data_IF_743100816038
#
_entry.id   IF_743100816038
#
_cell.length_a   1.000
_cell.length_b   1.000
_cell.length_c   1.000
_cell.angle_alpha   90.00
_cell.angle_beta   90.00
_cell.angle_gamma   90.00
#
_symmetry.space_group_name_H-M   'P 1'
#
loop_
_entity.id
_entity.type
_entity.pdbx_description
1 polymer ?
#
# COMPACT_ATOMS: atom_id res chain seq x y z
N UNK A 1 -35.93 -13.86 9.52
CA UNK A 1 -35.86 -13.81 7.77
C UNK A 1 -34.88 -13.95 7.12
N UNK A 2 -34.71 -15.03 6.25
CA UNK A 2 -33.46 -15.00 5.80
C UNK A 2 -33.29 -13.92 4.72
N UNK A 3 -32.69 -13.02 4.68
CA UNK A 3 -31.90 -11.78 3.66
C UNK A 3 -32.38 -12.55 2.34
N UNK A 4 -31.92 -13.56 2.06
CA UNK A 4 -32.06 -13.91 1.23
C UNK A 4 -32.91 -14.38 -0.32
N UNK A 5 -33.60 -15.16 1.06
CA UNK A 5 -34.67 -16.10 0.30
C UNK A 5 -36.58 -15.56 1.09
N UNK A 6 -36.22 -14.99 1.81
CA UNK A 6 -37.36 -13.86 2.47
C UNK A 6 -38.06 -14.95 3.74
N UNK A 7 -38.15 -16.59 3.40
CA UNK A 7 -38.37 -16.86 4.47
C UNK A 7 -37.44 -17.36 5.28
N UNK A 8 -38.80 -17.80 6.60
CA UNK A 8 -38.49 -17.98 7.73
C UNK A 8 -38.99 -19.78 7.26
N UNK A 9 -37.87 -20.62 7.73
CA UNK A 9 -38.37 -22.29 7.70
C UNK A 9 -37.93 -22.53 9.18
N UNK A 10 -38.87 -22.81 9.79
CA UNK A 10 -38.51 -23.39 11.07
C UNK A 10 -38.01 -24.63 10.76
N UNK A 11 -36.80 -25.54 10.97
CA UNK A 11 -36.40 -26.88 11.47
C UNK A 11 -37.41 -26.94 12.50
N UNK A 12 -37.62 -28.32 12.76
CA UNK A 12 -38.07 -29.66 13.51
C UNK A 12 -36.90 -30.41 13.99
N UNK A 13 -36.78 -30.03 15.23
CA UNK A 13 -35.72 -31.24 16.38
C UNK A 13 -35.51 -32.15 15.29
N UNK A 14 -36.34 -32.80 15.20
CA UNK A 14 -35.97 -34.00 14.64
C UNK A 14 -34.90 -34.28 13.02
N UNK A 15 -35.30 -32.91 12.76
CA UNK A 15 -34.74 -32.92 11.12
C UNK A 15 -33.18 -32.54 11.43
N UNK A 16 -32.87 -32.71 12.70
CA UNK A 16 -31.26 -32.19 13.38
C UNK A 16 -30.92 -33.03 13.88
N UNK A 17 -31.96 -34.16 14.57
CA UNK A 17 -30.69 -35.45 14.92
C UNK A 17 -29.89 -35.99 14.27
N UNK A 18 -29.79 -35.76 13.06
CA UNK A 18 -28.39 -37.20 12.28
C UNK A 18 -27.81 -35.66 11.54
N UNK A 19 -28.09 -34.37 12.11
CA UNK A 19 -26.89 -33.60 11.78
C UNK A 19 -25.87 -33.49 13.19
N UNK A 20 -24.75 -33.97 12.97
CA UNK A 20 -23.45 -33.48 13.85
C UNK A 20 -22.28 -31.80 13.59
N UNK A 21 -22.66 -31.26 14.27
CA UNK A 21 -21.56 -30.01 14.32
C UNK A 21 -20.69 -30.45 14.53
N UNK A 22 -18.97 -30.00 14.11
CA UNK A 22 -18.70 -29.74 14.53
C UNK A 22 -17.45 -28.74 14.48
N UNK A 23 -17.07 -27.98 15.60
CA UNK A 23 -16.56 -26.60 15.55
C UNK A 23 -15.12 -26.48 14.87
N UNK A 24 -14.07 -27.45 15.19
CA UNK A 24 -12.73 -27.97 14.65
C UNK A 24 -13.21 -27.97 12.94
N UNK A 25 -13.81 -28.92 12.63
CA UNK A 25 -14.07 -28.40 10.96
C UNK A 25 -15.00 -27.22 10.63
N UNK A 26 -15.47 -26.57 10.87
CA UNK A 26 -15.78 -25.34 10.63
C UNK A 26 -14.39 -24.01 11.01
N UNK A 27 -13.91 -24.38 11.94
CA UNK A 27 -12.37 -23.43 12.28
C UNK A 27 -11.60 -23.46 10.87
N UNK A 28 -11.59 -25.47 10.38
CA UNK A 28 -10.73 -25.53 9.15
C UNK A 28 -10.99 -24.82 8.57
N UNK A 29 -12.46 -24.78 7.63
CA UNK A 29 -13.31 -24.15 6.67
C UNK A 29 -13.06 -22.77 7.12
N UNK A 30 -12.83 -22.28 8.08
CA UNK A 30 -13.04 -20.57 7.99
C UNK A 30 -11.85 -20.17 7.92
N UNK A 31 -10.79 -20.80 8.31
CA UNK A 31 -9.01 -20.84 8.02
C UNK A 31 -8.90 -20.90 6.85
N UNK A 32 -8.96 -21.29 5.51
CA UNK A 32 -8.73 -22.17 4.33
C UNK A 32 -9.61 -20.66 3.66
N UNK A 33 -11.26 -20.07 3.86
CA UNK A 33 -11.47 -19.25 3.63
C UNK A 33 -11.10 -17.94 3.70
N UNK A 34 -10.55 -17.93 4.60
CA UNK A 34 -9.70 -16.26 4.95
C UNK A 34 -8.12 -16.49 4.51
N UNK A 35 -7.27 -17.41 4.41
CA UNK A 35 -5.96 -17.99 3.82
C UNK A 35 -5.14 -17.83 4.90
N UNK A 36 -5.98 -18.02 5.67
CA UNK A 36 -4.47 -18.04 7.02
C UNK A 36 -3.71 -19.33 7.08
N UNK A 37 -2.37 -18.63 7.87
CA UNK A 37 -0.94 -19.70 7.39
C UNK A 37 -1.26 -19.95 8.69
N UNK A 38 -0.92 -21.63 8.33
CA UNK A 38 -0.96 -22.97 9.45
C UNK A 38 -2.28 -23.50 9.75
N UNK A 39 -2.41 -24.37 10.57
CA UNK A 39 -3.62 -24.96 11.14
C UNK A 39 -3.86 -24.36 12.43
N UNK A 40 -5.41 -24.00 12.05
CA UNK A 40 -6.32 -23.75 13.39
C UNK A 40 -6.33 -24.62 14.68
N UNK A 41 -5.68 -23.49 15.94
CA UNK A 41 -4.91 -23.94 17.19
C UNK A 41 -6.33 -23.87 17.84
N UNK A 42 -7.03 -24.56 18.70
CA UNK A 42 -8.11 -24.94 19.67
C UNK A 42 -7.04 -23.99 20.86
N UNK A 43 -7.57 -22.75 21.35
CA UNK A 43 -7.38 -22.28 22.29
C UNK A 43 -7.88 -22.49 23.98
N UNK A 44 -9.35 -22.30 23.82
CA UNK A 44 -10.73 -22.87 24.44
C UNK A 44 -11.06 -24.02 23.98
N UNK A 45 -11.52 -25.24 24.63
CA UNK A 45 -11.80 -26.75 24.25
C UNK A 45 -13.15 -26.06 23.60
N UNK A 46 -14.00 -26.71 22.26
CA UNK A 46 -14.85 -26.71 21.90
C UNK A 46 -15.24 -25.08 21.82
N UNK A 47 -14.36 -23.95 22.30
CA UNK A 47 -15.05 -22.43 22.59
C UNK A 47 -14.26 -21.70 21.50
N UNK A 48 -12.90 -21.61 21.26
CA UNK A 48 -12.04 -20.73 21.01
C UNK A 48 -11.20 -21.44 20.05
N UNK A 49 -10.73 -21.03 18.99
CA UNK A 49 -9.69 -21.34 18.19
C UNK A 49 -8.76 -19.81 17.44
N UNK A 50 -8.04 -20.18 17.51
CA UNK A 50 -6.87 -19.24 16.91
C UNK A 50 -6.95 -19.62 15.33
N UNK A 51 -6.77 -19.28 14.52
CA UNK A 51 -7.06 -19.69 13.22
C UNK A 51 -5.46 -19.43 12.49
N UNK A 52 -5.01 -18.42 12.80
CA UNK A 52 -3.77 -18.28 12.17
C UNK A 52 -3.80 -16.71 11.35
N UNK A 53 -2.37 -16.23 10.75
CA UNK A 53 -2.47 -15.30 10.59
C UNK A 53 -3.09 -15.34 8.72
N UNK A 54 -3.46 -14.04 8.65
CA UNK A 54 -4.37 -14.21 6.98
C UNK A 54 -3.29 -13.53 6.47
N UNK A 55 -3.02 -14.62 5.14
CA UNK A 55 -2.23 -14.46 4.02
C UNK A 55 -2.20 -13.05 3.05
N UNK A 56 -3.48 -13.21 2.68
CA UNK A 56 -3.95 -12.40 2.36
C UNK A 56 -4.09 -11.14 3.20
N UNK A 57 -4.05 -9.74 2.74
CA UNK A 57 -4.39 -8.65 3.95
C UNK A 57 -5.79 -7.97 4.01
N UNK A 58 -6.70 -8.13 5.27
CA UNK A 58 -7.74 -7.59 6.00
C UNK A 58 -7.75 -6.58 6.27
N UNK A 59 -8.74 -5.37 5.72
CA UNK A 59 -8.64 -4.27 5.74
C UNK A 59 -6.74 -3.64 6.24
N UNK A 60 -6.23 -3.65 4.68
CA UNK A 60 -4.92 -3.26 4.72
C UNK A 60 -4.04 -4.19 5.19
N UNK A 61 -3.83 -5.10 5.84
CA UNK A 61 -2.96 -5.47 7.01
C UNK A 61 -2.64 -6.92 6.90
N UNK A 62 -1.80 -7.83 7.02
CA UNK A 62 -2.03 -9.01 7.54
C UNK A 62 -2.85 -9.07 8.75
N UNK A 63 -3.76 -9.67 9.34
CA UNK A 63 -4.69 -9.75 10.72
C UNK A 63 -4.31 -11.27 11.40
N UNK A 64 -4.27 -11.76 12.71
CA UNK A 64 -4.37 -12.62 13.39
C UNK A 64 -5.81 -13.05 13.86
N UNK A 65 -6.16 -14.05 12.93
CA UNK A 65 -7.67 -14.19 12.71
C UNK A 65 -8.20 -15.85 13.76
N UNK A 66 -9.03 -15.42 15.01
CA UNK A 66 -10.00 -16.08 15.91
C UNK A 66 -11.30 -16.30 15.47
N UNK A 67 -11.70 -17.51 16.04
CA UNK A 67 -12.91 -18.00 15.82
C UNK A 67 -13.67 -18.24 17.27
N UNK A 68 -14.57 -17.73 17.66
CA UNK A 68 -15.36 -18.39 19.10
C UNK A 68 -16.40 -19.08 18.27
N UNK A 69 -17.30 -20.34 18.74
CA UNK A 69 -18.45 -20.83 17.96
C UNK A 69 -19.22 -20.36 18.91
N UNK A 70 -19.43 -19.62 20.36
CA UNK A 70 -20.69 -18.65 20.74
C UNK A 70 -19.98 -18.29 21.81
N UNK A 71 -20.02 -16.71 21.45
CA UNK A 71 -20.35 -15.61 22.63
C UNK A 71 -21.54 -16.26 23.67
N UNK A 72 -21.33 -16.43 25.25
CA UNK A 72 -22.36 -16.73 26.08
C UNK A 72 -22.08 -15.24 27.01
N UNK A 73 -22.83 -15.36 27.99
CA UNK A 73 -22.30 -14.06 29.05
C UNK A 73 -21.62 -14.13 30.19
N UNK A 74 -20.46 -15.50 30.04
CA UNK A 74 -19.13 -15.66 30.41
C UNK A 74 -17.96 -15.41 28.90
N UNK A 75 -18.20 -14.51 28.58
CA UNK A 75 -17.25 -13.68 26.90
C UNK A 75 -16.30 -13.88 27.89
N UNK A 76 -15.93 -12.88 28.99
CA UNK A 76 -14.68 -12.94 29.43
C UNK A 76 -13.72 -13.91 29.33
N UNK A 77 -13.69 -14.99 29.38
CA UNK A 77 -12.83 -16.28 29.23
C UNK A 77 -12.39 -16.25 27.65
N UNK A 78 -13.07 -15.67 27.08
CA UNK A 78 -12.60 -15.38 25.48
C UNK A 78 -11.65 -14.54 25.46
N UNK A 79 -12.03 -13.39 25.94
CA UNK A 79 -11.18 -12.16 25.71
C UNK A 79 -10.29 -12.35 26.40
N UNK A 80 -10.16 -13.36 27.67
CA UNK A 80 -8.21 -13.03 28.18
C UNK A 80 -7.44 -13.91 27.24
N UNK A 81 -8.23 -14.97 26.50
CA UNK A 81 -7.06 -15.37 25.79
C UNK A 81 -6.99 -14.50 24.65
N UNK A 82 -7.26 -13.87 23.93
CA UNK A 82 -7.39 -12.67 22.86
C UNK A 82 -5.54 -11.71 23.48
N UNK A 83 -5.07 -10.88 22.45
CA UNK A 83 -4.45 -10.43 22.62
C UNK A 83 -4.88 -9.27 23.53
N UNK A 84 -4.01 -9.00 24.16
CA UNK A 84 -4.08 -7.04 24.76
C UNK A 84 -4.27 -6.23 23.96
N UNK A 85 -3.13 -6.34 22.98
CA UNK A 85 -3.06 -5.39 21.60
C UNK A 85 -4.22 -6.24 20.15
N UNK A 86 -4.98 -5.22 20.04
CA UNK A 86 -6.00 -5.71 19.19
C UNK A 86 -5.70 -5.45 17.85
N UNK A 87 -4.86 -4.44 17.63
CA UNK A 87 -4.74 -3.66 16.72
C UNK A 87 -4.17 -4.31 15.34
N UNK A 88 -3.74 -5.88 15.41
CA UNK A 88 -4.28 -6.92 14.25
C UNK A 88 -4.92 -7.66 14.17
N UNK A 89 -5.70 -8.28 15.46
CA UNK A 89 -6.56 -9.26 15.63
C UNK A 89 -7.77 -9.20 15.31
N UNK A 90 -8.60 -9.76 14.67
CA UNK A 90 -9.88 -10.39 14.58
C UNK A 90 -10.59 -11.35 14.96
N UNK A 91 -12.03 -11.06 15.19
CA UNK A 91 -12.93 -12.18 16.16
C UNK A 91 -13.80 -12.68 14.97
N UNK A 92 -14.24 -13.41 14.71
CA UNK A 92 -15.12 -13.90 14.03
C UNK A 92 -16.28 -14.82 15.30
N UNK A 93 -17.28 -14.51 15.36
CA UNK A 93 -18.11 -15.47 15.87
C UNK A 93 -19.36 -16.09 15.73
N UNK A 94 -19.65 -17.34 16.40
CA UNK A 94 -20.53 -17.80 15.12
C UNK A 94 -22.24 -17.55 16.14
N UNK A 95 -22.01 -16.96 16.91
CA UNK A 95 -23.54 -16.39 17.52
C UNK A 95 -23.63 -15.13 17.12
N UNK A 96 -25.46 -14.82 16.48
CA UNK A 96 -25.62 -13.05 16.24
C UNK A 96 -25.52 -12.23 17.31
N UNK A 97 -25.56 -13.11 18.96
CA UNK A 97 -25.04 -11.82 19.82
C UNK A 97 -23.94 -12.00 20.35
N UNK A 98 -23.09 -11.03 20.26
CA UNK A 98 -21.78 -10.73 20.59
C UNK A 98 -21.89 -9.39 20.85
N UNK A 99 -20.53 -8.73 22.21
CA UNK A 99 -20.67 -7.57 22.90
C UNK A 99 -19.24 -7.61 22.24
N UNK A 100 -18.64 -6.54 22.74
CA UNK A 100 -17.47 -5.49 22.94
C UNK A 100 -16.89 -5.96 24.13
N UNK A 101 -15.17 -5.95 24.22
CA UNK A 101 -14.94 -5.85 25.63
C UNK A 101 -13.87 -4.71 25.63
N UNK A 102 -13.22 -3.78 26.49
CA UNK A 102 -12.16 -2.82 27.02
C UNK A 102 -11.28 -2.57 25.87
N UNK A 103 -11.13 -4.07 25.77
CA UNK A 103 -9.75 -4.03 24.78
C UNK A 103 -9.68 -4.78 23.55
N UNK A 104 -10.78 -5.29 23.35
CA UNK A 104 -11.57 -5.69 21.92
C UNK A 104 -12.44 -5.08 21.06
N UNK A 105 -12.12 -4.19 20.48
CA UNK A 105 -13.80 -3.08 20.06
C UNK A 105 -14.26 -3.71 19.27
N UNK A 106 -15.74 -3.54 18.97
CA UNK A 106 -16.76 -3.94 17.95
C UNK A 106 -16.54 -4.02 16.85
N UNK A 107 -15.55 -3.15 15.98
CA UNK A 107 -14.91 -3.07 14.69
C UNK A 107 -14.18 -4.44 14.44
N UNK A 108 -14.06 -4.91 15.47
CA UNK A 108 -12.79 -6.52 15.02
C UNK A 108 -13.79 -7.38 15.35
N UNK A 109 -15.08 -7.08 15.65
CA UNK A 109 -15.94 -8.18 15.79
C UNK A 109 -16.85 -8.91 14.57
N UNK A 110 -16.88 -9.89 14.33
CA UNK A 110 -17.45 -10.21 12.72
C UNK A 110 -18.33 -11.81 13.21
N UNK A 111 -19.93 -11.36 12.99
CA UNK A 111 -20.77 -13.09 13.07
C UNK A 111 -20.54 -13.37 11.65
N UNK A 112 -20.28 -14.54 11.99
CA UNK A 112 -20.63 -15.58 10.72
C UNK A 112 -21.23 -15.76 9.44
N UNK A 113 -22.75 -15.20 10.76
CA UNK A 113 -23.83 -15.02 9.37
C UNK A 113 -24.08 -13.71 8.58
N UNK A 114 -23.05 -12.39 9.29
CA UNK A 114 -23.00 -11.39 8.13
C UNK A 114 -22.07 -11.51 7.19
N UNK A 115 -21.08 -12.25 7.29
CA UNK A 115 -19.90 -12.30 6.40
C UNK A 115 -19.81 -13.66 5.62
N UNK A 116 -20.52 -14.94 5.73
CA UNK A 116 -20.77 -15.99 5.15
C UNK A 116 -21.48 -16.11 4.23
N UNK A 117 -21.46 -16.53 2.94
CA UNK A 117 -22.77 -16.81 1.82
C UNK A 117 -22.46 -18.06 1.52
N UNK A 118 -23.64 -18.64 1.35
CA UNK A 118 -23.87 -20.29 0.60
C UNK A 118 -23.76 -19.94 -0.97
N UNK A 119 -23.28 -20.09 -1.42
CA UNK A 119 -23.18 -20.05 -3.01
C UNK A 119 -23.16 -21.55 -3.85
N UNK A 120 -23.49 -21.32 -5.38
CA UNK A 120 -23.64 -22.79 -5.85
C UNK A 120 -22.19 -23.19 -5.52
N UNK A 121 -21.30 -22.55 -5.84
CA UNK A 121 -19.97 -23.63 -5.71
C UNK A 121 -19.28 -24.06 -4.12
N UNK A 122 -20.50 -23.31 -3.39
CA UNK A 122 -19.68 -23.79 -1.93
C UNK A 122 -19.92 -22.55 -1.05
N UNK A 123 -19.23 -22.35 0.14
CA UNK A 123 -19.27 -21.43 0.93
C UNK A 123 -18.29 -20.12 0.71
N UNK A 124 -19.09 -19.11 0.73
CA UNK A 124 -17.82 -17.84 -0.16
C UNK A 124 -18.32 -16.62 1.39
N UNK A 125 -17.21 -16.50 1.45
CA UNK A 125 -16.71 -15.09 2.40
C UNK A 125 -16.96 -13.57 1.77
N UNK A 126 -17.46 -13.16 2.95
CA UNK A 126 -18.19 -11.36 2.21
C UNK A 126 -16.94 -10.70 2.52
N UNK A 127 -15.56 -10.55 1.73
CA UNK A 127 -14.56 -10.15 2.47
C UNK A 127 -14.47 -8.67 2.25
N UNK A 128 -15.10 -8.00 1.45
CA UNK A 128 -15.24 -6.54 1.17
C UNK A 128 -16.19 -5.82 2.16
N UNK A 129 -17.04 -6.39 2.73
CA UNK A 129 -18.06 -6.37 4.15
C UNK A 129 -16.99 -5.81 5.35
N UNK A 130 -15.98 -7.41 5.30
CA UNK A 130 -15.19 -7.34 6.69
C UNK A 130 -13.69 -6.33 6.49
N UNK A 131 -13.32 -6.00 5.25
CA UNK A 131 -12.75 -4.35 4.77
C UNK A 131 -13.27 -3.20 5.02
N UNK A 132 -14.17 -3.21 4.72
CA UNK A 132 -14.87 -1.75 4.63
C UNK A 132 -15.15 -2.14 6.55
N UNK A 133 -15.62 -2.75 7.20
CA UNK A 133 -15.51 -2.72 8.73
C UNK A 133 -14.50 -2.09 9.38
N UNK A 134 -13.30 -3.36 9.00
CA UNK A 134 -12.08 -2.79 9.47
C UNK A 134 -11.17 -1.68 9.02
N UNK A 135 -11.84 -0.32 8.18
CA UNK A 135 -11.26 0.83 7.91
C UNK A 135 -11.38 1.06 6.46
N UNK A 136 -11.46 0.02 5.68
CA UNK A 136 -11.14 -0.08 4.29
C UNK A 136 -9.71 -0.47 4.11
N UNK A 137 -9.01 -0.64 2.75
CA UNK A 137 -8.08 -0.73 2.43
C UNK A 137 -7.44 0.36 2.58
N UNK A 138 -6.41 0.80 3.59
CA UNK A 138 -5.74 1.95 3.63
C UNK A 138 -5.50 2.72 2.41
N UNK A 139 -6.17 3.48 1.39
CA UNK A 139 -5.23 4.26 0.16
C UNK A 139 -4.02 4.17 0.39
N UNK A 140 -2.73 3.94 0.34
CA UNK A 140 -1.56 4.27 0.49
C UNK A 140 -1.51 6.05 0.82
N UNK A 141 -1.52 6.16 2.48
CA UNK A 141 -1.13 7.27 2.50
C UNK A 141 -0.26 8.11 1.90
N UNK A 142 -0.56 9.28 1.00
CA UNK A 142 0.59 9.62 0.37
C UNK A 142 1.26 10.20 1.38
N UNK A 143 2.37 9.21 1.80
CA UNK A 143 3.48 10.50 2.94
C UNK A 143 3.35 11.58 2.36
N UNK A 144 3.33 12.21 3.34
CA UNK A 144 3.47 13.86 2.79
C UNK A 144 4.95 13.59 3.22
N UNK A 145 5.56 14.60 1.68
CA UNK A 145 7.18 14.18 1.98
C UNK A 145 7.37 15.15 3.09
N UNK A 146 8.44 14.87 3.26
CA UNK A 146 9.44 15.05 4.31
C UNK A 146 10.18 16.19 4.03
N UNK A 147 9.92 17.62 4.69
CA UNK A 147 9.99 18.98 3.61
C UNK A 147 11.80 18.79 3.71
N UNK A 148 12.49 18.04 4.47
CA UNK A 148 13.32 17.90 4.60
C UNK A 148 14.48 17.25 3.32
N UNK A 149 13.49 16.00 2.98
CA UNK A 149 13.66 14.99 1.77
C UNK A 149 13.60 15.86 0.59
N UNK A 150 12.75 16.93 0.47
CA UNK A 150 12.12 17.59 -0.46
C UNK A 150 13.37 18.37 -1.15
N UNK A 151 13.54 18.90 -0.54
CA UNK A 151 15.08 20.48 -0.57
C UNK A 151 16.59 19.66 -0.55
N UNK A 152 16.21 18.31 -0.12
CA UNK A 152 17.68 17.68 -1.01
C UNK A 152 17.57 16.91 -2.21
N UNK A 153 16.19 17.01 -2.93
CA UNK A 153 15.85 16.20 -4.10
C UNK A 153 16.40 17.94 -4.72
N UNK A 154 15.74 18.85 -4.48
CA UNK A 154 16.02 19.98 -5.60
C UNK A 154 17.17 20.43 -5.49
N UNK A 155 18.61 19.94 -4.57
CA UNK A 155 20.04 20.58 -4.50
C UNK A 155 20.66 18.98 -5.42
N UNK A 156 19.92 17.59 -5.45
CA UNK A 156 20.44 17.26 -6.21
C UNK A 156 20.42 17.03 -7.10
N UNK A 157 19.42 17.16 -7.76
CA UNK A 157 18.44 17.92 -9.23
C UNK A 157 19.05 18.97 -9.71
N UNK A 158 19.73 20.19 -9.19
CA UNK A 158 20.43 21.08 -9.90
C UNK A 158 21.87 20.69 -9.71
N UNK A 159 22.58 20.14 -8.55
CA UNK A 159 23.72 19.73 -9.04
C UNK A 159 23.77 18.47 -9.93
N UNK A 160 23.07 17.51 -10.44
CA UNK A 160 22.88 16.10 -11.55
C UNK A 160 22.88 17.50 -12.81
N UNK A 161 21.83 18.41 -13.06
CA UNK A 161 21.43 18.87 -14.44
C UNK A 161 22.73 19.78 -14.64
N UNK A 162 23.82 20.85 -13.82
CA UNK A 162 25.28 21.74 -13.93
C UNK A 162 26.53 20.68 -14.23
N UNK A 163 26.17 19.44 -13.56
CA UNK A 163 26.86 18.17 -13.80
C UNK A 163 26.73 17.76 -15.38
N UNK A 164 25.51 17.77 -16.33
CA UNK A 164 24.92 16.86 -17.43
C UNK A 164 25.55 18.31 -18.11
N UNK A 165 25.29 19.42 -17.93
CA UNK A 165 25.54 20.23 -19.14
C UNK A 165 27.33 20.73 -18.84
N UNK A 166 27.89 20.49 -17.89
CA UNK A 166 28.99 20.70 -18.30
C UNK A 166 29.42 19.21 -19.12
N UNK A 167 29.34 18.56 -18.88
CA UNK A 167 29.61 17.26 -19.50
C UNK A 167 29.08 17.08 -21.07
N UNK A 168 28.32 17.85 -21.50
CA UNK A 168 27.24 18.01 -22.56
C UNK A 168 28.10 19.07 -22.84
N UNK A 169 28.48 20.34 -22.63
CA UNK A 169 29.65 21.46 -23.11
C UNK A 169 30.66 21.02 -23.52
N UNK A 170 31.55 19.94 -22.34
CA UNK A 170 32.88 19.77 -22.94
C UNK A 170 32.69 18.70 -24.24
N UNK A 171 31.77 17.78 -24.11
CA UNK A 171 31.78 17.13 -25.79
C UNK A 171 31.40 18.02 -26.75
N UNK A 172 30.57 19.04 -26.77
CA UNK A 172 30.66 19.41 -27.96
C UNK A 172 31.98 20.75 -28.07
N UNK A 173 32.40 21.21 -27.31
CA UNK A 173 33.76 21.69 -27.29
C UNK A 173 34.92 20.55 -28.05
N UNK A 174 34.99 19.65 -27.65
CA UNK A 174 36.25 18.65 -28.17
C UNK A 174 35.47 18.01 -29.57
N UNK A 175 34.47 18.07 -29.93
CA UNK A 175 34.15 17.35 -30.91
C UNK A 175 34.56 17.45 -32.30
N UNK A 176 35.12 16.70 -32.75
CA UNK A 176 35.89 16.99 -34.05
C UNK A 176 35.22 16.16 -35.01
N UNK A 177 34.70 17.56 -35.70
CA UNK A 177 33.58 17.05 -36.93
C UNK A 177 34.66 16.35 -38.32
N UNK A 178 35.88 16.14 -38.29
CA UNK A 178 36.47 15.69 -39.17
C UNK A 178 35.90 14.16 -39.54
N UNK A 179 35.59 13.38 -38.92
CA UNK A 179 35.64 11.78 -38.69
C UNK A 179 34.35 10.90 -38.21
N UNK A 180 33.19 11.56 -37.94
CA UNK A 180 32.28 10.89 -37.58
C UNK A 180 30.48 11.68 -37.42
N UNK A 181 30.37 12.34 -38.34
CA UNK A 181 29.38 13.47 -38.54
C UNK A 181 28.75 13.97 -37.56
N UNK A 182 27.30 14.05 -37.42
CA UNK A 182 26.90 14.83 -36.47
C UNK A 182 26.60 14.20 -35.31
N UNK A 183 27.53 13.79 -34.56
CA UNK A 183 27.46 13.12 -33.26
C UNK A 183 26.22 14.31 -31.97
N UNK A 184 25.58 13.54 -31.64
CA UNK A 184 24.48 14.27 -30.57
C UNK A 184 24.53 14.07 -29.29
N UNK A 185 24.78 14.85 -28.37
CA UNK A 185 25.02 14.36 -26.72
C UNK A 185 23.80 13.83 -26.29
N UNK A 186 23.77 12.45 -25.67
CA UNK A 186 22.45 11.69 -25.51
C UNK A 186 21.50 12.52 -24.89
N UNK A 187 20.07 12.53 -24.99
CA UNK A 187 19.16 13.43 -24.28
C UNK A 187 18.92 12.84 -22.68
N UNK A 188 18.61 13.48 -22.59
CA UNK A 188 18.33 13.25 -20.95
C UNK A 188 16.93 12.88 -20.78
N UNK A 189 16.51 12.17 -19.98
CA UNK A 189 14.66 12.15 -19.94
C UNK A 189 14.53 12.45 -18.69
N UNK A 190 13.25 11.86 -17.83
CA UNK A 190 12.86 12.07 -16.34
C UNK A 190 13.72 11.00 -15.33
N UNK A 191 13.48 10.16 -16.45
CA UNK A 191 14.04 8.49 -15.45
C UNK A 191 15.54 8.61 -15.37
N UNK A 192 16.22 8.98 -16.61
CA UNK A 192 17.55 9.25 -16.08
C UNK A 192 17.91 10.10 -15.31
N UNK A 193 17.35 11.13 -14.51
CA UNK A 193 17.38 12.07 -13.81
C UNK A 193 16.89 11.71 -12.63
N UNK A 194 15.83 10.66 -12.53
CA UNK A 194 15.48 10.30 -11.26
C UNK A 194 16.06 8.99 -10.55
N UNK A 195 17.08 7.95 -11.64
CA UNK A 195 17.75 7.31 -11.18
C UNK A 195 18.92 8.19 -10.79
N UNK A 196 19.48 9.26 -11.42
CA UNK A 196 21.02 10.15 -11.36
C UNK A 196 20.78 10.44 -9.77
N UNK A 197 19.24 10.81 -9.03
CA UNK A 197 19.28 11.29 -8.01
C UNK A 197 18.78 10.36 -6.75
N UNK A 198 18.90 9.05 -7.01
CA UNK A 198 18.28 7.87 -6.52
C UNK A 198 16.60 8.17 -6.00
N UNK A 199 15.44 8.61 -6.81
CA UNK A 199 14.20 9.01 -6.45
C UNK A 199 13.47 8.29 -7.65
N UNK A 200 12.31 8.73 -7.77
CA UNK A 200 11.16 8.40 -8.98
C UNK A 200 11.26 9.18 -9.80
N UNK A 201 10.89 9.01 -10.79
CA UNK A 201 10.47 9.26 -12.08
C UNK A 201 8.90 10.86 -11.67
N UNK A 202 8.12 9.50 -10.92
CA UNK A 202 6.76 10.45 -10.28
C UNK A 202 7.31 12.14 -9.29
N UNK A 203 8.41 11.63 -8.68
CA UNK A 203 9.09 12.70 -7.80
C UNK A 203 9.80 14.30 -8.64
N UNK A 204 10.36 13.56 -9.85
CA UNK A 204 11.25 14.51 -10.46
C UNK A 204 10.09 15.07 -11.73
N UNK A 205 9.37 14.66 -11.79
CA UNK A 205 7.81 15.08 -12.82
C UNK A 205 6.95 16.14 -11.90
N UNK A 206 7.01 15.92 -10.63
CA UNK A 206 6.50 16.68 -9.90
C UNK A 206 7.02 18.09 -9.42
N UNK A 207 8.51 18.20 -9.11
CA UNK A 207 9.10 19.11 -9.19
C UNK A 207 9.09 20.43 -10.35
N UNK A 208 8.99 19.75 -11.14
CA UNK A 208 8.80 20.36 -12.93
C UNK A 208 8.07 21.00 -12.88
N UNK A 209 6.91 20.21 -12.52
CA UNK A 209 5.81 20.53 -12.81
C UNK A 209 4.71 21.69 -11.80
N UNK A 210 5.63 22.11 -10.68
CA UNK A 210 5.23 23.03 -9.64
C UNK A 210 5.41 24.34 -9.97
N UNK A 211 3.83 24.88 -9.77
CA UNK A 211 3.70 25.79 -10.04
C UNK A 211 3.48 26.87 -8.96
N UNK A 212 4.24 28.05 -8.68
CA UNK A 212 3.76 29.50 -7.99
C UNK A 212 3.66 30.63 -8.89
N UNK A 213 2.28 30.99 -8.69
CA UNK A 213 1.46 32.27 -9.10
C UNK A 213 1.90 32.01 -10.41
N UNK A 214 1.46 30.81 -10.82
CA UNK A 214 1.70 30.70 -12.47
C UNK A 214 2.95 30.70 -13.27
N UNK A 215 4.47 30.39 -12.29
CA UNK A 215 5.45 30.76 -12.55
C UNK A 215 6.25 29.06 -12.15
N UNK A 216 7.29 28.87 -12.90
CA UNK A 216 7.96 27.79 -12.41
C UNK A 216 8.41 27.43 -10.43
N UNK A 217 7.86 26.97 -9.75
CA UNK A 217 8.48 27.20 -8.61
C UNK A 217 10.14 27.53 -8.05
N UNK A 218 10.61 26.49 -9.04
CA UNK A 218 12.22 25.90 -9.15
C UNK A 218 13.03 26.58 -10.53
N UNK A 219 13.06 28.40 -10.76
CA UNK A 219 13.16 28.49 -12.01
C UNK A 219 14.80 27.73 -12.87
N UNK A 220 15.20 28.19 -11.72
CA UNK A 220 16.80 27.54 -11.78
C UNK A 220 16.92 26.07 -12.98
N UNK A 221 15.95 24.82 -12.13
CA UNK A 221 15.91 24.03 -12.64
C UNK A 221 15.53 23.53 -14.37
N UNK A 222 14.18 24.76 -14.41
CA UNK A 222 13.53 24.48 -15.65
C UNK A 222 14.43 24.99 -16.97
N UNK A 223 15.46 25.92 -16.29
CA UNK A 223 16.46 26.79 -17.17
C UNK A 223 17.58 25.55 -17.39
N UNK A 224 18.05 25.06 -16.38
CA UNK A 224 18.95 23.98 -16.65
C UNK A 224 18.36 22.78 -17.91
N UNK A 225 17.31 22.20 -17.64
CA UNK A 225 16.89 21.28 -18.40
C UNK A 225 16.64 21.83 -19.89
N UNK A 226 16.03 23.13 -19.89
CA UNK A 226 15.74 23.49 -21.04
C UNK A 226 17.13 23.69 -21.57
N UNK A 227 18.12 24.33 -21.04
CA UNK A 227 19.40 24.53 -21.57
C UNK A 227 19.99 23.16 -22.50
N UNK A 228 19.87 22.44 -21.82
CA UNK A 228 20.26 20.79 -22.23
C UNK A 228 19.32 20.11 -23.62
N UNK A 229 18.26 20.67 -23.91
CA UNK A 229 17.56 20.02 -25.03
C UNK A 229 18.00 20.00 -26.06
N UNK A 230 18.98 21.55 -26.42
CA UNK A 230 19.63 21.82 -27.66
C UNK A 230 21.07 22.32 -27.63
N UNK A 231 21.80 21.94 -28.99
CA UNK A 231 22.93 21.89 -28.91
C UNK A 231 23.47 23.55 -29.00
N UNK A 232 22.37 24.42 -29.08
CA UNK A 232 22.62 25.95 -29.00
C UNK A 232 22.39 26.06 -27.31
N UNK A 233 21.47 25.70 -26.71
CA UNK A 233 21.25 26.03 -25.55
C UNK A 233 22.83 25.48 -24.49
N UNK A 234 23.03 24.21 -24.85
CA UNK A 234 24.34 23.80 -24.08
C UNK A 234 25.63 24.96 -24.25
N UNK A 235 25.55 25.52 -25.16
CA UNK A 235 26.89 26.21 -26.05
C UNK A 235 26.39 27.58 -25.35
N UNK A 236 25.34 28.29 -25.05
CA UNK A 236 25.17 29.00 -25.06
C UNK A 236 25.19 29.33 -23.18
N UNK A 237 24.95 28.39 -22.80
CA UNK A 237 24.93 28.42 -21.27
C UNK A 237 26.22 27.79 -20.43
N UNK A 238 26.92 27.52 -21.57
CA UNK A 238 28.44 27.31 -21.02
C UNK A 238 29.39 28.27 -20.88
N UNK A 239 29.17 29.10 -22.21
CA UNK A 239 30.04 29.90 -22.58
C UNK A 239 29.91 30.99 -21.15
N UNK A 240 28.25 31.53 -21.02
CA UNK A 240 27.88 32.18 -19.83
C UNK A 240 28.52 31.82 -18.18
N UNK A 241 28.71 30.11 -18.17
CA UNK A 241 28.57 29.73 -16.67
C UNK A 241 30.06 29.17 -17.00
N UNK A 242 30.91 28.42 -17.62
CA UNK A 242 31.95 27.60 -17.37
C UNK A 242 33.37 28.41 -17.97
N UNK A 243 33.48 29.47 -18.73
CA UNK A 243 34.08 30.22 -19.46
C UNK A 243 35.09 31.29 -17.99
N UNK A 244 35.99 30.60 -17.78
CA UNK A 244 36.75 31.55 -16.86
C UNK A 244 36.93 32.71 -17.57
N UNK A 245 37.16 33.79 -16.93
CA UNK A 245 37.68 35.14 -17.28
C UNK A 245 38.94 35.08 -17.79
N UNK A 246 39.71 35.39 -18.92
CA UNK A 246 41.01 35.68 -19.50
C UNK A 246 41.95 36.34 -18.02
N UNK A 247 42.71 35.79 -17.99
CA UNK A 247 43.93 36.48 -17.13
C UNK A 247 44.36 37.60 -18.19
N UNK A 248 44.17 38.95 -17.86
CA UNK A 248 44.58 40.13 -18.11
C UNK A 248 46.11 39.67 -17.80
N UNK A 249 46.75 40.25 -19.14
CA UNK A 249 48.36 40.01 -19.24
C UNK A 249 49.00 40.69 -17.85
#
# INVERSE_FOLDING_TARGET
MCSHTGHIRFLEKEELRYWNFSGEALAAILAGLLECKGRPQELIPAKLWKLGQTARHLGGQPRDVYFALRMTSDADSIYEKLPRDSSRAVLIVGSSNHRASDHFLADKIFCIADILKLETTGLVLNRESIDLMLGGIPKPEKKKPDAGARGKNIEALQKFLEEELHSAWSFYCNRNDKDSGPQKYPRLTLETLAAGIGSTKGTVSKIFNERKNGKPRYPVLEILWDSLETEDGVMAYGRSHFRQPQRKN
#
